data_IF_786769272952
#
_entry.id   IF_786769272952
#
_cell.length_a   1.000
_cell.length_b   1.000
_cell.length_c   1.000
_cell.angle_alpha   90.00
_cell.angle_beta   90.00
_cell.angle_gamma   90.00
#
_symmetry.space_group_name_H-M   'P 1'
#
loop_
_entity.id
_entity.type
_entity.pdbx_description
1 polymer ?
#
# COMPACT_ATOMS: atom_id res chain seq x y z
N UNK A 1 45.06 22.44 10.29
CA UNK A 1 44.37 22.82 9.64
C UNK A 1 43.69 22.05 8.55
N UNK A 2 43.16 20.87 8.00
CA UNK A 2 42.68 20.05 8.70
C UNK A 2 40.81 20.73 8.81
N UNK A 3 40.39 21.26 7.36
CA UNK A 3 38.89 21.42 6.82
C UNK A 3 38.94 21.59 5.36
N UNK A 4 38.77 20.76 4.84
CA UNK A 4 38.44 20.02 3.53
C UNK A 4 37.43 19.28 2.87
N UNK A 5 37.62 18.04 3.74
CA UNK A 5 37.07 16.80 3.66
C UNK A 5 36.02 15.89 4.18
N UNK A 6 35.12 17.10 4.44
CA UNK A 6 33.31 16.61 5.06
C UNK A 6 32.61 16.62 4.38
N UNK A 7 32.85 17.89 2.92
CA UNK A 7 31.57 17.57 2.40
C UNK A 7 31.26 16.91 1.06
N UNK A 8 31.89 15.71 1.25
CA UNK A 8 31.60 14.71 0.24
C UNK A 8 30.99 13.56 0.74
N UNK A 9 30.04 13.75 1.77
CA UNK A 9 29.53 12.32 2.21
C UNK A 9 28.35 12.48 2.96
N UNK A 10 27.54 13.62 2.48
CA UNK A 10 26.03 13.86 2.73
C UNK A 10 25.34 12.94 1.72
N UNK A 11 25.77 12.92 0.58
CA UNK A 11 24.83 12.51 -0.46
C UNK A 11 24.30 10.99 -0.59
N UNK A 12 24.59 9.81 0.23
CA UNK A 12 24.13 8.32 -0.08
C UNK A 12 23.25 7.66 0.29
N UNK A 13 22.01 8.41 1.06
CA UNK A 13 20.98 7.73 1.75
C UNK A 13 19.76 9.18 1.51
N UNK A 14 19.68 8.90 -0.09
CA UNK A 14 18.58 9.29 -0.57
C UNK A 14 17.72 7.70 -0.79
N UNK A 15 17.26 7.69 0.28
CA UNK A 15 16.40 6.45 0.16
C UNK A 15 15.31 6.77 -0.92
N UNK A 16 15.08 6.19 -2.26
CA UNK A 16 14.20 5.97 -3.45
C UNK A 16 13.47 4.70 -3.08
N UNK A 17 12.19 5.61 -2.01
CA UNK A 17 10.91 5.54 -2.07
C UNK A 17 10.28 5.44 -3.41
N UNK A 18 10.50 3.87 -4.16
CA UNK A 18 10.00 4.03 -5.38
C UNK A 18 8.23 4.15 -4.99
N UNK A 19 7.97 5.00 -5.34
CA UNK A 19 6.11 5.79 -5.39
C UNK A 19 5.82 4.97 -6.66
N UNK A 20 5.71 3.27 -6.29
CA UNK A 20 4.81 2.70 -7.58
C UNK A 20 3.50 2.98 -7.11
N UNK A 21 2.92 3.57 -8.39
CA UNK A 21 1.18 3.40 -8.20
C UNK A 21 0.34 2.64 -8.49
N UNK A 22 0.78 0.66 -8.12
CA UNK A 22 0.42 -0.54 -7.74
C UNK A 22 1.04 -1.22 -7.07
N UNK A 23 1.36 -2.10 -6.28
CA UNK A 23 2.18 -3.02 -5.74
C UNK A 23 1.75 -4.26 -6.33
N UNK A 24 2.33 -4.77 -7.50
CA UNK A 24 2.35 -6.48 -8.23
C UNK A 24 1.87 -7.50 -7.44
N UNK A 25 2.94 -7.87 -6.07
CA UNK A 25 2.60 -8.82 -5.42
C UNK A 25 3.03 -8.67 -4.13
N UNK A 26 1.99 -8.42 -3.09
CA UNK A 26 2.03 -7.70 -1.78
C UNK A 26 0.83 -9.20 -0.75
N UNK A 27 1.30 -8.98 0.54
CA UNK A 27 0.35 -9.44 0.79
C UNK A 27 -0.64 -8.44 2.14
N UNK A 28 -1.67 -8.92 2.48
CA UNK A 28 -2.52 -8.56 3.48
C UNK A 28 -2.03 -8.44 4.80
N UNK A 29 -1.49 -7.63 5.12
CA UNK A 29 -0.70 -7.58 6.97
C UNK A 29 -2.18 -7.50 7.53
N UNK A 30 -2.89 -6.69 7.66
CA UNK A 30 -3.85 -6.40 8.53
C UNK A 30 -4.88 -5.43 7.63
N UNK A 31 -6.68 -5.80 8.40
CA UNK A 31 -7.73 -5.13 8.23
C UNK A 31 -8.45 -4.27 9.36
N UNK A 32 -8.86 -3.43 9.30
CA UNK A 32 -9.57 -2.37 9.98
C UNK A 32 -11.20 -2.17 9.43
N UNK A 33 -12.31 -2.72 9.60
CA UNK A 33 -13.38 -2.40 9.01
C UNK A 33 -14.18 -1.11 10.54
N UNK A 34 -14.59 -0.18 10.02
CA UNK A 34 -15.63 1.05 10.16
C UNK A 34 -16.37 1.26 9.43
N UNK A 35 -17.81 1.63 9.87
CA UNK A 35 -18.48 1.62 9.42
C UNK A 35 -19.13 2.14 7.88
N UNK A 36 -18.34 3.13 7.58
CA UNK A 36 -18.20 3.48 6.30
C UNK A 36 -17.09 3.42 5.40
N UNK A 37 -15.91 2.95 6.08
CA UNK A 37 -14.49 2.68 5.24
C UNK A 37 -13.76 1.36 5.80
N UNK A 38 -13.33 0.71 5.03
CA UNK A 38 -12.60 -0.23 5.40
C UNK A 38 -10.69 -0.12 4.72
N UNK A 39 -9.63 -0.03 6.22
CA UNK A 39 -8.28 0.31 6.15
C UNK A 39 -7.87 -1.05 5.87
N UNK A 40 -6.93 -0.86 5.03
CA UNK A 40 -5.96 -2.35 4.44
C UNK A 40 -4.66 -2.11 4.81
N UNK A 41 -4.21 -2.68 5.50
CA UNK A 41 -2.57 -2.76 5.85
C UNK A 41 -1.76 -3.56 4.84
N UNK A 42 -0.83 -3.26 3.72
CA UNK A 42 -0.14 -4.12 2.77
C UNK A 42 1.25 -4.16 3.42
N UNK A 43 1.87 -5.51 3.34
CA UNK A 43 3.43 -5.60 3.22
C UNK A 43 3.96 -4.82 2.22
N UNK A 44 5.25 -3.92 3.17
CA UNK A 44 5.81 -3.39 2.71
C UNK A 44 5.59 -1.94 2.58
N UNK A 45 3.75 -1.46 2.86
CA UNK A 45 3.30 -0.39 2.66
C UNK A 45 3.60 0.50 4.20
N UNK A 46 4.11 1.82 4.30
CA UNK A 46 3.76 2.13 6.05
C UNK A 46 2.87 2.55 6.51
N UNK A 47 1.67 2.63 5.81
CA UNK A 47 0.46 3.32 6.18
C UNK A 47 -0.51 2.45 5.90
N UNK A 48 -1.79 2.04 6.34
CA UNK A 48 -3.22 1.97 5.89
C UNK A 48 -3.70 2.56 4.53
N UNK A 49 -3.98 1.87 3.49
CA UNK A 49 -4.81 2.04 2.72
C UNK A 49 -6.40 2.19 3.01
N UNK A 50 -7.07 2.82 1.88
CA UNK A 50 -9.01 3.20 2.01
C UNK A 50 -9.37 2.55 1.52
N UNK A 51 -10.64 2.03 1.47
CA UNK A 51 -11.57 1.04 0.64
C UNK A 51 -13.15 1.84 1.05
N UNK A 52 -13.62 2.61 0.50
CA UNK A 52 -14.47 3.28 1.19
C UNK A 52 -16.19 2.29 0.97
N UNK A 53 -16.99 2.41 1.74
CA UNK A 53 -18.12 0.81 1.76
C UNK A 53 -19.32 1.55 1.11
N UNK A 54 -19.19 2.73 0.46
CA UNK A 54 -20.03 3.50 -0.42
C UNK A 54 -21.27 2.86 -1.34
N UNK A 55 -20.37 1.64 -1.96
CA UNK A 55 -21.28 0.87 -2.92
C UNK A 55 -20.56 -0.35 -3.03
N UNK A 56 -21.30 -1.32 -3.54
CA UNK A 56 -21.45 -2.96 -3.86
C UNK A 56 -20.16 -3.48 -4.38
N UNK A 57 -19.74 -2.43 -5.54
CA UNK A 57 -18.11 -2.36 -5.71
C UNK A 57 -16.82 -2.84 -4.41
N UNK A 58 -17.12 -1.44 -3.67
CA UNK A 58 -15.97 -1.23 -3.01
C UNK A 58 -16.72 -2.67 -1.79
N UNK A 59 -17.31 -2.58 -1.45
CA UNK A 59 -18.11 -3.67 -0.44
C UNK A 59 -17.72 -5.30 -0.86
N UNK A 60 -17.45 -5.45 -2.18
CA UNK A 60 -16.75 -6.68 -2.93
C UNK A 60 -15.05 -6.55 -2.33
N UNK A 61 -14.50 -5.82 -2.77
CA UNK A 61 -13.34 -5.34 -2.79
C UNK A 61 -12.88 -5.16 -1.35
N UNK A 62 -13.53 -5.01 -0.53
CA UNK A 62 -13.05 -5.56 1.09
C UNK A 62 -13.48 -7.25 1.06
N UNK A 63 -14.52 -7.86 0.64
CA UNK A 63 -14.46 -8.99 0.45
C UNK A 63 -13.47 -10.08 0.06
N UNK A 64 -12.94 -9.70 -1.42
CA UNK A 64 -11.36 -10.08 -2.06
C UNK A 64 -10.22 -9.65 -1.50
N UNK A 65 -10.38 -8.21 0.07
CA UNK A 65 -8.94 -8.59 0.69
C UNK A 65 -8.85 -9.51 1.88
N UNK A 66 -10.38 -9.49 2.53
CA UNK A 66 -10.52 -10.20 3.62
C UNK A 66 -10.21 -12.05 3.16
N UNK A 67 -10.73 -12.19 2.00
CA UNK A 67 -10.73 -13.65 1.40
C UNK A 67 -8.88 -14.04 1.14
N UNK A 68 -8.44 -13.05 0.59
CA UNK A 68 -7.08 -13.44 0.38
C UNK A 68 -5.93 -13.34 1.88
N UNK A 69 -6.71 -12.50 2.49
CA UNK A 69 -5.52 -12.00 3.98
C UNK A 69 -6.24 -13.31 4.98
N UNK A 70 -7.88 -13.88 4.91
CA UNK A 70 -7.84 -15.67 5.50
C UNK A 70 -6.86 -16.58 4.39
N UNK A 71 -7.03 -16.60 3.15
CA UNK A 71 -5.90 -17.45 2.48
C UNK A 71 -4.56 -17.33 2.18
N UNK A 72 -4.08 -16.39 3.22
CA UNK A 72 -2.25 -15.91 3.05
C UNK A 72 -1.95 -15.95 1.49
N UNK A 73 -2.86 -15.42 0.48
CA UNK A 73 -2.72 -15.34 -0.90
C UNK A 73 -1.89 -13.71 -0.79
N UNK A 74 -0.90 -14.09 -1.92
CA UNK A 74 -0.56 -12.68 -2.56
C UNK A 74 -1.94 -11.86 -3.16
N UNK A 75 -1.92 -10.45 -3.38
CA UNK A 75 -2.39 -9.83 -3.83
C UNK A 75 -1.56 -8.34 -5.05
N UNK A 76 -2.12 -8.50 -6.22
CA UNK A 76 -1.77 -7.09 -6.96
C UNK A 76 -2.83 -6.21 -6.10
N UNK A 77 -1.93 -4.54 -5.84
CA UNK A 77 -3.01 -3.55 -5.62
C UNK A 77 -3.27 -2.62 -6.47
N UNK A 78 -4.16 -1.61 -7.13
CA UNK A 78 -3.55 -0.27 -7.51
C UNK A 78 -3.97 0.46 -6.66
N UNK A 79 -3.74 1.93 -6.91
CA UNK A 79 -3.88 2.84 -6.35
C UNK A 79 -4.63 4.04 -6.69
N UNK A 80 -5.88 5.07 -6.57
CA UNK A 80 -6.21 5.91 -7.19
C UNK A 80 -5.41 6.81 -7.65
N UNK A 81 -5.60 7.30 -8.93
CA UNK A 81 -4.47 8.56 -9.72
C UNK A 81 -3.52 9.04 -9.08
N UNK A 82 -2.27 8.98 -9.00
CA UNK A 82 -1.56 10.21 -8.37
C UNK A 82 -1.05 9.40 -7.02
N UNK A 83 -1.79 8.10 -6.26
CA UNK A 83 -1.51 7.41 -5.09
C UNK A 83 -0.94 6.34 -5.12
N UNK A 84 0.08 6.18 -3.87
CA UNK A 84 0.29 4.88 -4.04
C UNK A 84 1.12 4.69 -2.08
N UNK A 85 1.30 3.33 -2.05
CA UNK A 85 1.86 3.11 -0.85
C UNK A 85 2.71 4.01 0.09
N UNK A 86 3.48 5.54 -0.41
CA UNK A 86 4.51 6.14 0.20
C UNK A 86 2.75 7.60 0.50
N UNK A 87 1.84 7.67 -0.05
CA UNK A 87 0.88 8.63 0.05
C UNK A 87 0.46 8.53 1.52
N UNK A 88 -0.37 9.45 2.20
CA UNK A 88 -1.16 9.14 3.59
C UNK A 88 -2.84 8.68 3.19
N UNK A 89 -2.63 7.47 3.71
CA UNK A 89 -4.37 7.00 3.52
C UNK A 89 -4.95 6.98 1.50
N UNK A 90 -3.98 6.24 0.79
CA UNK A 90 -4.00 6.02 -0.06
C UNK A 90 -5.44 5.21 -0.66
N UNK A 91 -6.27 5.95 -1.44
CA UNK A 91 -7.42 4.70 -1.91
C UNK A 91 -7.32 3.79 -2.94
N UNK A 92 -7.81 2.96 -2.23
CA UNK A 92 -7.76 1.51 -3.37
C UNK A 92 -8.45 1.31 -4.55
N UNK A 93 -8.02 1.77 -5.59
CA UNK A 93 -8.44 1.20 -6.69
C UNK A 93 -8.97 -0.04 -7.35
N UNK A 94 -8.28 -1.01 -7.01
CA UNK A 94 -8.63 -2.24 -7.26
C UNK A 94 -7.54 -3.20 -6.36
N UNK A 95 -8.23 -4.62 -6.39
CA UNK A 95 -7.05 -5.67 -5.75
C UNK A 95 -7.56 -6.69 -6.59
N UNK A 96 -6.33 -7.62 -6.71
CA UNK A 96 -6.36 -8.93 -7.67
C UNK A 96 -5.53 -9.98 -6.95
N UNK A 97 -6.47 -10.90 -6.71
CA UNK A 97 -5.97 -11.57 -5.53
C UNK A 97 -4.78 -12.89 -6.79
N UNK A 98 -3.60 -13.01 -6.19
CA UNK A 98 -2.85 -14.31 -7.21
C UNK A 98 -2.75 -15.85 -6.89
N UNK A 99 -3.50 -16.63 -7.58
CA UNK A 99 -3.50 -17.70 -7.43
C UNK A 99 -2.80 -18.81 -7.48
N UNK A 100 -1.95 -18.49 -8.26
CA UNK A 100 -0.45 -19.05 -8.71
C UNK A 100 0.45 -18.78 -7.91
#
# INVERSE_FOLDING_TARGET
MKFFLVSFFTLIFSQVAFSYEGNTNTKVKNIRVRPTVAYVLFEGCSRYSKIYLTNDYYKAMLSVALTAAAANKSVAVGFESGQSCASVEPVVSYIDVKFL
#
